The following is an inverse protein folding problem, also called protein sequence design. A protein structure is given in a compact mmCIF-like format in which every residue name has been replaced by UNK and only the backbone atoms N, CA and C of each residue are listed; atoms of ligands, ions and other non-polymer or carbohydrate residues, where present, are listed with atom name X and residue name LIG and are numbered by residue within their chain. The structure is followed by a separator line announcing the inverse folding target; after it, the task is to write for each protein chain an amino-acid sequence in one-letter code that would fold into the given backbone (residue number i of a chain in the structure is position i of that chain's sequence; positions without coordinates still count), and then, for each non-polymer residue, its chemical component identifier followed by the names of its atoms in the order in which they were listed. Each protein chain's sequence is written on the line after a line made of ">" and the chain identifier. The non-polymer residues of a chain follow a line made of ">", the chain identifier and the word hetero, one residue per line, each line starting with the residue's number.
data_IF_045678431546
#
_entry.id   IF_045678431546
#
_cell.length_a   1.000
_cell.length_b   1.000
_cell.length_c   1.000
_cell.angle_alpha   90.00
_cell.angle_beta   90.00
_cell.angle_gamma   90.00
#
_symmetry.space_group_name_H-M   'P 1'
#
loop_
_entity.id
_entity.type
_entity.pdbx_description
1 polymer ?
#
# COMPACT_ATOMS: atom_id res chain seq x y z
N UNK A 1 -9.32 9.53 -20.84
CA UNK A 1 -9.86 8.22 -20.40
C UNK A 1 -8.74 7.12 -21.02
N UNK A 2 -8.77 7.15 -22.36
CA UNK A 2 -8.06 6.12 -23.06
C UNK A 2 -7.07 5.92 -22.91
N UNK A 3 -6.34 6.80 -23.02
CA UNK A 3 -4.57 7.07 -22.96
C UNK A 3 -4.22 6.64 -21.32
N UNK A 4 -5.00 6.87 -20.91
CA UNK A 4 -4.20 6.72 -19.26
C UNK A 4 -4.85 5.46 -19.03
N UNK A 5 -6.17 4.56 -19.33
CA UNK A 5 -5.75 3.07 -18.91
C UNK A 5 -4.54 1.96 -19.64
N UNK A 6 -4.54 2.71 -21.19
CA UNK A 6 -3.38 1.87 -21.54
C UNK A 6 -1.93 2.23 -21.19
N UNK A 7 -1.72 3.65 -20.68
CA UNK A 7 -0.53 3.50 -19.97
C UNK A 7 -0.48 3.02 -18.58
N UNK A 8 -1.67 2.82 -17.77
CA UNK A 8 -1.60 1.78 -16.67
C UNK A 8 -1.72 0.47 -16.98
N UNK A 9 -2.19 -0.38 -18.28
CA UNK A 9 -1.89 -1.81 -18.62
C UNK A 9 -0.84 -1.79 -19.09
N UNK A 10 0.16 -0.75 -20.05
CA UNK A 10 1.79 -1.25 -20.48
C UNK A 10 2.55 -1.13 -19.12
N UNK A 11 1.97 -0.31 -17.89
CA UNK A 11 3.04 -0.46 -16.61
C UNK A 11 2.85 -1.78 -15.41
N UNK A 12 1.31 -2.38 -15.76
CA UNK A 12 0.81 -3.30 -15.26
C UNK A 12 2.10 -4.23 -15.58
N UNK A 13 1.89 -4.60 -16.82
CA UNK A 13 2.40 -5.68 -17.82
C UNK A 13 3.96 -5.95 -17.38
N UNK A 14 4.67 -4.68 -17.24
CA UNK A 14 6.24 -4.49 -16.86
C UNK A 14 6.57 -5.30 -15.56
N UNK A 15 5.72 -5.03 -14.80
CA UNK A 15 5.64 -5.74 -13.57
C UNK A 15 5.39 -6.79 -12.93
N UNK A 16 5.46 -8.13 -13.80
CA UNK A 16 4.76 -9.61 -14.16
C UNK A 16 5.43 -9.53 -12.28
N UNK A 17 6.85 -9.64 -12.28
CA UNK A 17 7.96 -10.20 -10.97
C UNK A 17 7.57 -9.36 -9.84
N UNK A 18 6.92 -9.01 -8.83
CA UNK A 18 7.41 -8.32 -7.81
C UNK A 18 8.71 -8.73 -7.13
N UNK A 19 9.66 -7.63 -7.13
CA UNK A 19 11.06 -7.42 -6.71
C UNK A 19 10.92 -7.92 -4.89
N UNK A 20 10.11 -7.93 -4.01
CA UNK A 20 10.02 -9.02 -3.39
C UNK A 20 8.80 -10.22 -3.36
N UNK A 21 9.74 -11.14 -3.08
CA UNK A 21 8.03 -12.18 -2.57
C UNK A 21 7.73 -11.97 -1.46
N UNK A 22 6.01 -12.20 -1.29
CA UNK A 22 5.47 -12.17 -1.19
C UNK A 22 5.93 -13.73 0.32
N UNK A 23 5.96 -13.29 1.61
CA UNK A 23 6.19 -14.01 2.58
C UNK A 23 5.50 -14.52 3.26
N UNK A 24 5.15 -15.89 4.02
CA UNK A 24 3.99 -16.34 4.82
C UNK A 24 4.18 -15.98 6.58
N UNK A 25 3.63 -16.60 7.48
CA UNK A 25 3.74 -16.16 8.56
C UNK A 25 5.21 -16.82 9.29
N UNK A 26 5.69 -17.37 8.75
CA UNK A 26 7.37 -18.05 9.01
C UNK A 26 8.29 -17.42 8.31
N UNK A 27 7.67 -16.64 7.49
CA UNK A 27 8.57 -15.94 6.73
C UNK A 27 9.41 -16.39 5.47
N UNK A 28 9.00 -17.59 4.82
CA UNK A 28 9.12 -18.26 3.74
C UNK A 28 8.54 -17.65 2.98
N UNK A 29 9.09 -17.21 1.09
CA UNK A 29 8.59 -16.90 0.49
C UNK A 29 7.63 -17.35 -0.01
N UNK A 30 6.11 -16.90 -0.78
CA UNK A 30 5.64 -18.07 -1.31
C UNK A 30 5.55 -17.38 -2.89
N UNK A 31 5.49 -18.66 -3.42
CA UNK A 31 5.27 -18.82 -5.44
C UNK A 31 4.05 -19.04 -5.83
N UNK A 32 3.25 -19.54 -4.99
CA UNK A 32 1.94 -19.75 -5.70
C UNK A 32 0.85 -18.92 -5.51
N UNK A 33 0.36 -18.21 -6.48
CA UNK A 33 -0.51 -17.23 -6.53
C UNK A 33 -1.76 -17.46 -5.37
N UNK A 34 -2.38 -19.11 -5.32
CA UNK A 34 -3.30 -18.92 -4.48
C UNK A 34 -3.16 -19.14 -3.68
N UNK A 35 -1.82 -19.48 -2.98
CA UNK A 35 -1.16 -19.00 -1.18
C UNK A 35 -1.07 -17.42 -1.34
N UNK A 36 -0.62 -16.64 -2.10
CA UNK A 36 -0.57 -15.48 -2.10
C UNK A 36 -1.73 -14.46 -2.00
N UNK A 37 -3.54 -15.23 -2.05
CA UNK A 37 -4.22 -14.58 -2.29
C UNK A 37 -4.87 -15.07 -0.55
N UNK A 38 -4.76 -16.21 -0.46
CA UNK A 38 -4.87 -16.32 0.91
C UNK A 38 -4.38 -15.66 2.07
N UNK A 39 -2.98 -15.64 1.97
CA UNK A 39 -2.15 -14.65 2.71
C UNK A 39 -2.41 -13.22 2.65
N UNK A 40 -2.93 -12.84 1.27
CA UNK A 40 -3.86 -11.02 1.81
C UNK A 40 -4.94 -11.32 2.08
N UNK A 41 -5.91 -12.37 2.09
CA UNK A 41 -7.11 -12.24 3.14
C UNK A 41 -6.93 -12.08 4.30
N UNK A 42 -6.24 -13.42 4.89
CA UNK A 42 -5.56 -13.37 6.07
C UNK A 42 -5.37 -12.03 6.84
N UNK A 43 -4.11 -11.54 6.07
CA UNK A 43 -3.50 -9.91 6.67
C UNK A 43 -4.64 -9.01 6.59
N UNK A 44 -5.97 -9.13 5.50
CA UNK A 44 -6.59 -7.85 5.53
C UNK A 44 -7.55 -8.16 6.92
N UNK A 45 -8.13 -9.29 6.85
CA UNK A 45 -8.99 -9.74 8.02
C UNK A 45 -7.90 -9.22 9.43
N UNK A 46 -6.77 -9.51 9.58
CA UNK A 46 -6.35 -8.97 10.82
C UNK A 46 -6.03 -7.75 10.89
N UNK A 47 -6.15 -7.00 9.89
CA UNK A 47 -5.99 -6.18 9.85
C UNK A 47 -7.03 -4.78 10.19
N UNK A 48 -7.94 -5.83 9.83
CA UNK A 48 -9.59 -4.74 9.77
C UNK A 48 -10.39 -5.16 10.35
N UNK A 49 -10.39 -6.14 11.77
CA UNK A 49 -10.54 -6.77 12.71
C UNK A 49 -10.00 -6.19 13.46
N UNK A 50 -8.79 -5.90 13.30
CA UNK A 50 -8.04 -5.56 14.85
C UNK A 50 -9.01 -4.04 15.41
N UNK A 51 -8.84 -3.94 17.22
CA UNK A 51 -9.52 -2.82 17.58
C UNK A 51 -8.49 -2.20 17.42
N UNK A 52 -9.06 -0.46 17.98
CA UNK A 52 -8.51 0.53 17.67
C UNK A 52 -6.95 0.65 19.12
N UNK A 53 -6.18 0.94 18.83
CA UNK A 53 -5.02 0.80 20.11
C UNK A 53 -5.93 1.61 20.95
N UNK A 54 -5.86 0.47 22.11
CA UNK A 54 -6.26 2.01 23.75
C UNK A 54 -5.20 3.06 24.03
N UNK A 55 -4.20 2.96 23.54
CA UNK A 55 -3.15 4.35 24.12
C UNK A 55 -3.38 5.22 22.30
N UNK A 56 -3.59 6.45 22.69
CA UNK A 56 -3.35 7.76 21.53
C UNK A 56 -2.28 7.47 20.61
N UNK A 57 -2.42 7.41 19.40
CA UNK A 57 -0.90 7.30 18.50
C UNK A 57 -0.20 8.08 19.28
N UNK A 58 1.16 8.18 19.30
CA UNK A 58 2.03 9.01 19.60
C UNK A 58 2.40 10.32 18.58
N UNK A 59 1.72 10.70 17.70
CA UNK A 59 1.50 11.00 16.21
C UNK A 59 2.28 12.58 17.27
N UNK A 60 3.41 13.43 17.07
CA UNK A 60 3.77 14.43 16.72
C UNK A 60 3.15 15.37 16.37
N UNK A 61 2.29 16.51 16.60
CA UNK A 61 2.12 17.36 15.78
C UNK A 61 2.30 17.85 14.86
N UNK A 62 2.41 17.88 13.68
CA UNK A 62 3.05 18.40 11.97
C UNK A 62 2.76 19.87 12.63
N UNK A 63 4.04 20.50 12.46
CA UNK A 63 4.11 21.71 12.13
C UNK A 63 3.52 22.62 11.48
N UNK A 64 2.38 23.26 12.04
CA UNK A 64 1.20 24.14 10.68
C UNK A 64 1.93 25.10 10.32
N UNK A 65 3.73 25.19 10.35
CA UNK A 65 4.02 26.23 9.97
C UNK A 65 4.97 26.17 8.50
N UNK A 66 4.12 25.49 7.45
CA UNK A 66 4.44 25.58 6.12
C UNK A 66 3.54 26.73 5.29
N UNK A 67 4.04 27.19 5.02
CA UNK A 67 3.44 28.80 4.10
C UNK A 67 3.18 28.68 2.78
N UNK A 68 1.70 27.99 2.43
CA UNK A 68 1.53 27.45 1.40
C UNK A 68 1.45 29.09 0.69
N UNK A 69 2.19 29.30 -0.33
CA UNK A 69 2.41 30.38 -1.22
C UNK A 69 0.46 30.06 -2.14
N UNK A 70 -0.27 30.45 -1.64
CA UNK A 70 -1.65 30.65 -2.41
C UNK A 70 -1.18 31.61 -3.86
N UNK A 71 -0.49 32.44 -4.24
CA UNK A 71 -0.29 33.36 -5.27
C UNK A 71 -0.35 32.54 -6.60
N UNK A 72 -1.42 32.94 -7.65
CA UNK A 72 -1.04 32.11 -8.91
C UNK A 72 -0.04 32.58 -9.57
N UNK A 73 0.83 31.23 -10.08
CA UNK A 73 1.77 31.62 -10.59
C UNK A 73 1.59 32.63 -12.03
N UNK A 74 3.02 32.99 -12.17
CA UNK A 74 2.82 34.81 -13.01
C UNK A 74 3.40 33.68 -14.78
#
# INVERSE_FOLDING_TARGET
>A
MKQLHDTTKKLAGKYSKPERPVKDKEGKPITEIQQQRNRCVEYFEELLNKPAPMNPADVEAAHTDLPIDVNPPT
#
